data_IF_669804045592
#
_entry.id   IF_669804045592
#
_cell.length_a   1.000
_cell.length_b   1.000
_cell.length_c   1.000
_cell.angle_alpha   90.00
_cell.angle_beta   90.00
_cell.angle_gamma   90.00
#
_symmetry.space_group_name_H-M   'P 1'
#
loop_
_entity.id
_entity.type
_entity.pdbx_description
1 polymer ?
#
# COMPACT_ATOMS: atom_id res chain seq x y z
N UNK A 1 20.09 -7.58 -17.83
CA UNK A 1 19.40 -6.65 -17.53
C UNK A 1 18.67 -6.83 -15.86
N UNK A 2 18.69 -5.24 -15.41
CA UNK A 2 18.14 -5.67 -14.23
C UNK A 2 16.90 -6.34 -13.67
N UNK A 3 15.94 -6.77 -13.23
CA UNK A 3 14.48 -7.13 -12.63
C UNK A 3 13.67 -6.53 -13.24
N UNK A 4 12.79 -6.28 -13.51
CA UNK A 4 11.58 -5.26 -13.88
C UNK A 4 10.72 -5.60 -12.62
N UNK A 5 10.22 -4.22 -12.03
CA UNK A 5 9.09 -3.89 -10.82
C UNK A 5 7.45 -5.38 -11.10
N UNK A 6 7.58 -5.60 -12.18
CA UNK A 6 6.78 -6.97 -12.46
C UNK A 6 7.36 -8.02 -12.08
N UNK A 7 8.35 -8.03 -12.39
CA UNK A 7 9.29 -9.25 -11.96
C UNK A 7 9.55 -9.67 -10.77
N UNK A 8 9.82 -8.37 -10.18
CA UNK A 8 10.60 -8.74 -8.63
C UNK A 8 8.84 -8.89 -7.53
N UNK A 9 7.71 -8.07 -8.21
CA UNK A 9 6.34 -8.34 -7.73
C UNK A 9 6.30 -9.31 -7.81
N UNK A 10 6.20 -10.12 -8.82
CA UNK A 10 6.20 -11.94 -9.15
C UNK A 10 6.40 -12.71 -8.18
N UNK A 11 7.49 -12.63 -8.45
CA UNK A 11 8.84 -13.40 -7.04
C UNK A 11 8.39 -13.57 -5.64
N UNK A 12 7.99 -11.77 -5.13
CA UNK A 12 7.50 -12.01 -3.83
C UNK A 12 6.47 -12.46 -3.39
N UNK A 13 5.35 -12.61 -4.60
CA UNK A 13 4.34 -12.89 -4.46
C UNK A 13 4.29 -14.73 -4.59
N UNK A 14 4.79 -15.23 -5.48
CA UNK A 14 5.23 -16.89 -5.26
C UNK A 14 5.57 -17.11 -4.42
N UNK A 15 7.14 -16.66 -3.65
CA UNK A 15 7.03 -16.72 -2.16
C UNK A 15 6.18 -16.90 -1.08
N UNK A 16 5.35 -16.04 -0.70
CA UNK A 16 4.33 -15.65 0.05
C UNK A 16 3.89 -16.80 -0.38
N UNK A 17 3.24 -17.40 -1.53
CA UNK A 17 1.99 -18.28 -1.53
C UNK A 17 3.13 -19.98 -1.59
N UNK A 18 4.25 -20.05 -2.00
CA UNK A 18 5.07 -21.46 -1.81
C UNK A 18 5.82 -21.28 -0.03
N UNK A 19 5.70 -20.57 0.65
CA UNK A 19 6.00 -20.64 1.95
C UNK A 19 4.56 -20.96 2.85
N UNK A 20 3.25 -20.57 2.27
CA UNK A 20 2.02 -21.19 2.88
C UNK A 20 1.10 -19.75 3.31
N UNK A 21 1.67 -18.68 2.96
CA UNK A 21 0.61 -17.32 2.89
C UNK A 21 0.03 -17.24 1.93
N UNK A 22 -0.75 -16.39 1.47
CA UNK A 22 -1.72 -16.26 0.73
C UNK A 22 -2.00 -14.86 0.07
N UNK A 23 -2.20 -14.40 -1.19
CA UNK A 23 -1.91 -13.16 -1.73
C UNK A 23 -2.87 -13.53 -3.28
N UNK A 24 -4.06 -12.54 -3.03
CA UNK A 24 -5.12 -12.60 -3.95
C UNK A 24 -4.45 -12.29 -5.81
N UNK A 25 -5.84 -11.17 -6.25
CA UNK A 25 -6.01 -10.96 -7.34
C UNK A 25 -5.55 -9.56 -7.90
N UNK A 26 -5.00 -9.09 -8.59
CA UNK A 26 -4.76 -7.77 -9.02
C UNK A 26 -4.06 -7.11 -7.47
N UNK A 27 -3.15 -7.50 -7.76
CA UNK A 27 -2.02 -7.44 -6.80
C UNK A 27 -0.56 -6.63 -7.08
N UNK A 28 -0.74 -5.26 -6.90
CA UNK A 28 0.53 -4.45 -7.18
C UNK A 28 1.54 -4.65 -6.11
N UNK A 29 3.12 -4.63 -5.69
CA UNK A 29 3.80 -4.99 -5.11
C UNK A 29 5.15 -4.17 -5.72
N UNK A 30 5.26 -2.78 -5.55
CA UNK A 30 5.62 -1.49 -6.03
C UNK A 30 7.39 -1.31 -5.19
N UNK A 31 8.23 -1.74 -5.54
CA UNK A 31 9.50 -1.33 -4.69
C UNK A 31 9.55 -1.19 -3.48
N UNK A 32 8.95 -2.45 -2.66
CA UNK A 32 8.21 -2.90 -1.31
C UNK A 32 9.34 -3.73 -1.19
N UNK A 33 10.08 -3.62 0.58
CA UNK A 33 10.41 -4.98 1.29
C UNK A 33 9.23 -5.62 2.20
N UNK A 34 9.08 -6.81 1.93
CA UNK A 34 8.31 -7.95 2.73
C UNK A 34 8.87 -8.79 3.82
N UNK A 35 8.91 -9.13 4.70
CA UNK A 35 9.56 -9.85 5.44
C UNK A 35 9.01 -11.68 5.14
N UNK A 36 10.53 -12.65 4.46
CA UNK A 36 10.31 -13.71 4.21
C UNK A 36 10.50 -15.08 5.09
N UNK A 37 10.50 -14.46 6.34
CA UNK A 37 11.09 -15.32 6.88
C UNK A 37 9.90 -16.44 7.50
N UNK A 38 8.85 -15.40 7.39
CA UNK A 38 7.57 -16.33 8.18
C UNK A 38 6.39 -15.67 7.10
N UNK A 39 6.28 -16.25 5.91
CA UNK A 39 5.14 -15.89 4.97
C UNK A 39 4.13 -16.76 5.05
N UNK A 40 3.74 -17.64 5.45
CA UNK A 40 2.49 -18.32 6.47
C UNK A 40 1.88 -16.98 6.99
N UNK A 41 2.47 -16.00 7.99
CA UNK A 41 1.98 -15.46 8.33
C UNK A 41 1.49 -14.05 7.79
N UNK A 42 1.56 -14.46 6.37
CA UNK A 42 1.37 -12.96 5.40
C UNK A 42 -0.19 -13.64 4.83
N UNK A 43 -1.44 -12.69 4.60
CA UNK A 43 -2.34 -12.58 3.94
C UNK A 43 -2.51 -11.57 2.96
N UNK A 44 -2.75 -10.98 1.84
CA UNK A 44 -3.00 -9.92 0.86
C UNK A 44 -4.08 -10.47 0.00
N UNK A 45 -5.28 -9.55 0.40
CA UNK A 45 -6.45 -9.65 -0.47
C UNK A 45 -6.65 -9.42 -1.36
N UNK A 46 -7.62 -8.98 -2.33
CA UNK A 46 -7.63 -8.42 -4.02
C UNK A 46 -7.81 -7.35 -4.27
N UNK A 47 -7.53 -6.90 -4.75
CA UNK A 47 -7.87 -5.25 -5.60
C UNK A 47 -6.51 -4.50 -4.68
N UNK A 48 -5.39 -4.92 -4.33
CA UNK A 48 -4.51 -4.30 -3.93
C UNK A 48 -3.30 -3.94 -3.96
N UNK A 49 -3.43 -2.56 -3.46
CA UNK A 49 -1.88 -1.60 -4.31
C UNK A 49 -0.70 -1.14 -2.88
N UNK A 50 0.64 -1.97 -2.78
CA UNK A 50 1.39 -1.48 -1.86
C UNK A 50 2.87 -0.91 -2.90
N UNK A 51 3.02 0.19 -2.12
CA UNK A 51 3.89 0.93 -2.77
C UNK A 51 5.17 1.76 -2.27
N UNK A 52 6.40 1.34 -1.84
CA UNK A 52 7.46 1.43 -1.07
C UNK A 52 7.24 1.41 0.49
N UNK A 53 6.89 -0.07 0.32
CA UNK A 53 6.31 -0.34 1.95
C UNK A 53 7.25 -1.55 2.63
N UNK A 54 7.60 -1.18 3.73
CA UNK A 54 7.60 -2.31 4.62
C UNK A 54 6.96 -3.06 5.81
N UNK A 55 6.70 -4.46 5.28
CA UNK A 55 6.18 -5.51 5.65
C UNK A 55 7.24 -6.24 6.63
N UNK A 56 6.40 -6.04 8.10
CA UNK A 56 7.46 -7.01 8.94
C UNK A 56 6.45 -7.75 10.23
N UNK A 57 6.89 -9.40 9.46
CA UNK A 57 6.06 -10.23 10.41
C UNK A 57 6.79 -10.91 12.01
N UNK A 58 8.20 -10.35 12.52
CA UNK A 58 8.51 -10.47 13.42
C UNK A 58 9.48 -9.00 13.67
N UNK A 59 10.07 -9.09 15.27
CA UNK A 59 10.61 -8.30 16.20
C UNK A 59 11.65 -9.10 16.90
N UNK A 60 12.73 -8.61 16.64
CA UNK A 60 13.94 -8.88 17.14
C UNK A 60 14.79 -8.26 18.21
N UNK A 61 13.32 -7.25 18.88
CA UNK A 61 13.94 -5.93 19.52
C UNK A 61 14.92 -6.69 21.16
N UNK A 62 14.00 -7.86 21.63
CA UNK A 62 14.30 -8.58 22.84
C UNK A 62 15.10 -9.42 22.63
N UNK A 63 15.27 -10.03 21.70
CA UNK A 63 16.13 -11.47 21.61
C UNK A 63 17.50 -11.58 21.89
N UNK A 64 18.11 -10.54 21.67
CA UNK A 64 19.19 -10.63 22.84
C UNK A 64 19.45 -10.80 24.13
N UNK A 65 18.65 -10.41 24.99
CA UNK A 65 18.20 -10.51 26.51
C UNK A 65 17.40 -11.99 26.51
N UNK A 66 16.23 -11.67 26.28
CA UNK A 66 15.48 -13.21 26.41
C UNK A 66 15.27 -14.33 25.43
N UNK A 67 16.54 -14.39 24.40
CA UNK A 67 16.61 -15.27 23.85
C UNK A 67 14.92 -15.37 22.66
N UNK A 68 14.30 -14.67 22.50
CA UNK A 68 13.58 -14.95 21.52
C UNK A 68 12.34 -13.45 20.90
N UNK A 69 12.29 -13.80 19.45
CA UNK A 69 11.63 -12.45 18.61
C UNK A 69 9.78 -13.08 19.12
N UNK A 70 9.49 -11.55 18.66
CA UNK A 70 8.06 -11.66 18.87
C UNK A 70 7.52 -12.05 16.94
N UNK A 71 6.95 -12.95 16.51
CA UNK A 71 6.17 -12.86 15.32
C UNK A 71 4.59 -12.66 15.66
N UNK A 72 4.29 -12.02 14.67
CA UNK A 72 3.14 -11.81 14.38
C UNK A 72 2.57 -11.64 12.89
N UNK A 73 1.28 -12.24 12.42
CA UNK A 73 0.74 -12.31 11.70
C UNK A 73 0.59 -10.72 10.88
N UNK A 74 0.44 -10.75 9.26
CA UNK A 74 0.07 -9.33 8.63
C UNK A 74 -0.96 -9.79 7.66
N UNK A 75 -2.36 -9.15 7.62
CA UNK A 75 -3.88 -9.56 6.75
C UNK A 75 -3.74 -8.04 6.59
N UNK A 76 -4.11 -8.12 5.17
CA UNK A 76 -4.24 -6.90 4.21
C UNK A 76 -5.61 -7.35 3.93
N UNK A 77 -6.59 -7.01 3.90
CA UNK A 77 -7.99 -6.70 2.99
C UNK A 77 -7.98 -6.67 1.78
N UNK A 78 -9.20 -6.57 1.10
CA UNK A 78 -9.75 -6.06 0.07
C UNK A 78 -9.81 -4.73 -0.42
N UNK A 79 -9.52 -4.82 -1.35
CA UNK A 79 -9.83 -3.16 -2.39
C UNK A 79 -8.81 -2.43 -1.05
N UNK A 80 -7.77 -2.14 -0.80
CA UNK A 80 -6.48 -1.43 0.18
C UNK A 80 -5.36 -0.97 -0.79
N UNK A 81 -5.00 0.12 -0.86
CA UNK A 81 -3.85 0.70 -0.98
C UNK A 81 -3.31 1.25 0.12
N UNK A 82 -1.81 1.09 0.23
CA UNK A 82 -0.96 1.22 0.92
C UNK A 82 0.03 2.14 0.52
N UNK A 83 0.42 3.73 1.23
CA UNK A 83 0.88 4.28 0.18
C UNK A 83 2.66 4.46 0.82
N UNK A 84 3.70 5.34 -0.06
CA UNK A 84 5.15 4.99 0.01
C UNK A 84 5.39 5.68 1.10
N UNK A 85 6.11 4.46 2.00
CA UNK A 85 7.04 4.79 3.19
C UNK A 85 6.48 4.46 4.26
N UNK A 86 5.17 3.69 4.19
CA UNK A 86 4.71 3.01 5.33
C UNK A 86 5.45 1.74 6.07
N UNK A 87 5.29 1.89 6.94
CA UNK A 87 5.94 0.33 7.63
C UNK A 87 4.40 -0.03 8.43
N UNK A 88 4.28 -1.26 8.00
CA UNK A 88 3.26 -2.26 8.63
C UNK A 88 4.02 -3.18 9.98
N UNK A 89 3.76 -3.31 11.15
CA UNK A 89 4.12 -3.84 12.18
C UNK A 89 3.74 -5.34 12.18
N UNK A 90 4.15 -6.13 12.98
CA UNK A 90 3.82 -7.59 13.06
C UNK A 90 2.06 -7.64 13.90
N UNK A 91 1.34 -8.81 14.19
CA UNK A 91 0.08 -8.94 14.71
C UNK A 91 -0.79 -7.46 14.75
N UNK A 92 -0.92 -7.27 12.57
CA UNK A 92 -1.35 -5.94 12.36
C UNK A 92 -2.79 -6.79 11.67
N UNK A 93 -3.96 -6.27 11.38
CA UNK A 93 -4.72 -6.85 10.68
C UNK A 93 -5.84 -5.36 9.78
N UNK A 94 -5.50 -4.97 8.68
CA UNK A 94 -5.85 -3.74 7.86
C UNK A 94 -7.38 -4.57 7.11
N UNK A 95 -8.51 -4.07 7.20
CA UNK A 95 -9.11 -4.44 6.84
C UNK A 95 -10.14 -4.48 5.47
N UNK A 96 -10.92 -4.23 4.78
CA UNK A 96 -11.16 -3.71 3.64
C UNK A 96 -11.41 -2.36 3.20
N UNK A 97 -11.37 -1.88 1.75
CA UNK A 97 -11.59 -0.79 2.03
C UNK A 97 -10.80 0.65 2.34
N UNK A 98 -9.52 -0.02 2.91
CA UNK A 98 -8.95 1.16 3.01
C UNK A 98 -7.80 1.57 2.28
N UNK A 99 -7.41 2.87 3.27
CA UNK A 99 -6.26 3.84 2.34
C UNK A 99 -5.25 3.88 3.62
N UNK A 100 -4.06 3.59 3.73
CA UNK A 100 -2.69 3.43 4.32
C UNK A 100 -2.41 5.19 3.88
N UNK A 101 -2.13 6.09 4.23
CA UNK A 101 -1.36 7.51 3.84
C UNK A 101 0.21 7.25 4.24
N UNK A 102 0.81 7.54 2.87
CA UNK A 102 2.44 7.61 2.52
C UNK A 102 3.07 8.33 4.29
N UNK A 103 4.24 7.32 4.44
CA UNK A 103 4.83 7.46 6.02
C UNK A 103 4.45 7.16 7.22
N UNK A 104 3.18 6.39 7.04
CA UNK A 104 2.20 5.83 7.88
C UNK A 104 2.88 4.58 8.79
N UNK A 105 2.76 4.34 10.22
CA UNK A 105 3.06 2.97 10.86
C UNK A 105 2.15 2.47 11.08
N UNK A 106 2.14 1.62 10.58
CA UNK A 106 0.64 0.73 11.22
C UNK A 106 1.07 -0.35 12.43
N UNK A 107 0.69 0.07 13.49
CA UNK A 107 0.82 -0.69 14.48
C UNK A 107 -0.14 -1.65 15.81
N UNK A 108 -1.51 -1.84 14.92
CA UNK A 108 -2.38 -1.80 15.69
C UNK A 108 -3.59 -2.22 14.18
N UNK A 109 -4.94 -3.02 14.35
CA UNK A 109 -5.84 -3.30 13.39
C UNK A 109 -6.27 -2.50 13.12
N UNK A 110 -6.48 -2.06 11.78
CA UNK A 110 -7.27 -1.04 11.07
C UNK A 110 -8.66 -1.56 10.55
N UNK A 111 -9.53 -0.90 11.28
CA UNK A 111 -11.20 -1.08 10.87
C UNK A 111 -11.51 -1.18 9.21
N UNK A 112 -12.28 -1.99 8.40
CA UNK A 112 -12.73 -1.93 7.18
C UNK A 112 -13.65 -0.08 6.90
N UNK A 113 -13.36 0.08 5.84
CA UNK A 113 -13.84 1.33 5.35
C UNK A 113 -12.96 2.88 6.13
N UNK A 114 -11.46 2.56 5.59
CA UNK A 114 -10.92 3.79 6.56
C UNK A 114 -9.94 4.39 5.92
N UNK A 115 -9.86 5.68 6.01
CA UNK A 115 -8.29 5.68 5.67
C UNK A 115 -7.74 6.47 7.20
N UNK A 116 -6.18 5.91 7.35
CA UNK A 116 -5.13 6.65 8.19
C UNK A 116 -3.96 6.73 7.63
N UNK A 117 -3.52 7.56 8.59
CA UNK A 117 -1.71 8.46 8.61
C UNK A 117 -1.11 8.61 9.61
N UNK A 118 -0.19 8.53 9.79
CA UNK A 118 1.04 9.35 10.55
C UNK A 118 1.39 8.08 11.60
N UNK A 119 1.80 8.24 12.63
CA UNK A 119 2.84 7.82 13.60
C UNK A 119 2.90 8.15 14.61
N UNK A 120 2.14 7.71 15.92
CA UNK A 120 1.25 6.61 15.87
C UNK A 120 0.17 6.56 14.11
N UNK A 121 -0.28 5.54 13.84
CA UNK A 121 -1.74 5.75 12.92
C UNK A 121 -2.75 6.18 13.08
N UNK A 122 -3.65 7.16 12.95
CA UNK A 122 -5.12 7.21 13.19
C UNK A 122 -5.64 7.60 12.14
N UNK A 123 -6.67 7.12 12.09
CA UNK A 123 -8.59 7.66 11.75
C UNK A 123 -8.49 8.78 11.55
N UNK A 124 -8.33 9.27 9.69
CA UNK A 124 -8.75 10.47 9.74
C UNK A 124 -10.38 11.25 9.16
N UNK A 125 -10.72 9.63 8.18
CA UNK A 125 -12.01 9.78 7.53
C UNK A 125 -12.28 8.51 7.54
N UNK A 126 -13.49 8.53 6.99
CA UNK A 126 -13.88 6.86 6.08
C UNK A 126 -12.86 6.66 4.82
N UNK A 127 -13.01 5.92 4.07
CA UNK A 127 -12.74 5.63 2.54
C UNK A 127 -13.97 6.19 2.06
N UNK A 128 -15.26 6.32 2.42
CA UNK A 128 -16.03 7.24 1.41
C UNK A 128 -16.22 8.21 1.34
N UNK A 129 -16.12 8.92 2.92
CA UNK A 129 -16.24 9.94 2.54
C UNK A 129 -14.92 10.70 1.66
N UNK A 130 -13.62 10.09 1.82
CA UNK A 130 -11.95 10.37 1.12
C UNK A 130 -12.48 10.52 -0.15
N UNK A 131 -13.83 9.65 -1.00
CA UNK A 131 -13.50 9.02 -2.13
C UNK A 131 -14.45 10.22 -2.48
N UNK A 132 -15.93 10.81 -1.85
CA UNK A 132 -16.78 12.03 -1.93
C UNK A 132 -15.80 13.16 -2.25
N UNK A 133 -14.91 13.33 -1.16
CA UNK A 133 -13.68 14.69 -1.10
C UNK A 133 -13.19 14.48 -2.38
N UNK A 134 -12.57 13.49 -3.05
CA UNK A 134 -11.99 13.19 -3.96
C UNK A 134 -12.26 13.62 -5.63
N UNK A 135 -13.76 13.46 -5.15
CA UNK A 135 -14.66 13.56 -6.80
C UNK A 135 -15.12 14.93 -6.78
N UNK A 136 -15.11 15.69 -5.72
CA UNK A 136 -15.66 17.19 -5.98
C UNK A 136 -14.50 17.53 -5.59
N UNK A 137 -12.90 17.13 -6.21
CA UNK A 137 -12.20 17.96 -6.06
C UNK A 137 -11.74 17.81 -7.76
N UNK A 138 -12.02 16.31 -8.06
CA UNK A 138 -11.88 16.66 -9.82
C UNK A 138 -13.04 17.59 -10.55
N UNK A 139 -13.96 17.87 -10.18
CA UNK A 139 -15.11 18.86 -10.61
C UNK A 139 -14.37 20.37 -10.54
N UNK A 140 -13.84 20.46 -10.41
CA UNK A 140 -12.76 21.76 -9.93
C UNK A 140 -11.21 21.77 -10.61
N UNK A 141 -10.87 20.30 -11.00
CA UNK A 141 -9.12 20.46 -10.98
C UNK A 141 -9.04 20.01 -12.52
N UNK A 142 -8.05 19.59 -13.71
CA UNK A 142 -8.58 19.02 -14.37
C UNK A 142 -8.23 17.32 -14.37
N UNK A 143 -8.81 16.80 -15.04
CA UNK A 143 -8.94 15.59 -15.10
C UNK A 143 -8.71 14.69 -16.49
N UNK A 144 -7.85 14.05 -16.70
CA UNK A 144 -6.90 13.98 -18.27
C UNK A 144 -6.55 12.22 -18.67
N UNK A 145 -7.66 11.81 -19.03
CA UNK A 145 -7.94 10.38 -19.64
C UNK A 145 -6.61 9.96 -20.11
N UNK A 146 -5.27 10.17 -20.24
CA UNK A 146 -4.39 9.30 -21.06
C UNK A 146 -3.24 8.93 -19.59
N UNK A 147 -2.55 8.62 -19.94
CA UNK A 147 -1.21 7.50 -18.67
C UNK A 147 -0.44 8.15 -18.80
N UNK A 148 0.48 8.00 -17.50
CA UNK A 148 1.58 9.49 -17.20
C UNK A 148 2.60 9.29 -18.50
N UNK A 149 2.87 8.18 -19.06
CA UNK A 149 4.33 8.09 -20.57
C UNK A 149 3.00 8.86 -21.66
N UNK A 150 1.95 8.82 -21.70
CA UNK A 150 1.05 9.78 -22.98
C UNK A 150 1.06 11.19 -22.68
N UNK A 151 0.72 11.47 -21.27
CA UNK A 151 0.77 12.99 -21.00
C UNK A 151 2.33 13.75 -21.35
N UNK A 152 3.32 12.83 -20.75
CA UNK A 152 4.47 13.41 -21.13
C UNK A 152 4.87 14.19 -22.67
N UNK A 153 3.91 13.34 -23.48
CA UNK A 153 4.21 13.68 -24.65
C UNK A 153 3.21 14.66 -25.19
N UNK A 154 2.18 14.70 -24.66
CA UNK A 154 0.88 15.77 -25.08
C UNK A 154 1.03 17.13 -23.80
N UNK A 155 1.14 17.95 -24.93
CA UNK A 155 2.04 19.82 -24.35
C UNK A 155 0.74 20.33 -23.78
N UNK A 156 -0.74 19.84 -24.08
CA UNK A 156 -1.60 21.01 -23.72
C UNK A 156 -1.82 20.12 -22.53
N UNK A 157 -1.92 18.91 -22.11
CA UNK A 157 -2.37 18.18 -21.07
C UNK A 157 -1.65 18.48 -19.80
N UNK A 158 -0.09 18.58 -20.42
CA UNK A 158 0.98 18.57 -19.44
C UNK A 158 0.71 20.53 -19.12
N UNK A 159 0.88 21.15 -19.89
CA UNK A 159 0.21 22.71 -19.63
C UNK A 159 -0.90 22.89 -18.71
N UNK A 160 -2.33 22.23 -18.32
CA UNK A 160 -3.12 22.25 -17.71
C UNK A 160 -2.48 21.57 -16.58
N UNK A 161 -1.59 20.60 -16.32
CA UNK A 161 -1.68 20.02 -14.90
C UNK A 161 -0.23 21.67 -14.05
N UNK A 162 0.42 21.75 -15.41
CA UNK A 162 1.36 22.95 -14.52
C UNK A 162 0.17 24.12 -14.38
N UNK A 163 -0.39 24.90 -14.80
CA UNK A 163 -0.79 25.81 -14.70
C UNK A 163 -2.00 25.98 -13.02
N UNK A 164 -2.34 24.68 -13.06
CA UNK A 164 -3.36 24.80 -11.96
C UNK A 164 -2.44 23.80 -10.77
N UNK A 165 -1.28 23.44 -11.31
CA UNK A 165 -0.59 22.66 -9.90
C UNK A 165 -0.89 21.37 -9.59
N UNK A 166 -1.95 20.76 -9.49
CA UNK A 166 -2.57 19.72 -9.26
C UNK A 166 -3.97 19.48 -10.40
N UNK A 167 -3.98 17.84 -10.59
CA UNK A 167 -4.82 17.36 -11.19
C UNK A 167 -4.95 15.60 -10.83
N UNK A 168 -5.80 14.97 -11.98
CA UNK A 168 -5.87 13.67 -12.37
C UNK A 168 -5.96 13.30 -13.46
N UNK A 169 -4.90 11.93 -13.55
CA UNK A 169 -5.16 10.88 -14.59
C UNK A 169 -5.19 9.61 -14.55
N UNK A 170 -5.12 8.76 -15.43
CA UNK A 170 -5.77 7.53 -15.62
C UNK A 170 -4.44 7.19 -15.06
#
# INVERSE_FOLDING_TARGET
TPATDEEIASRIISKIREGGGSVGNNVDIIASSIDMGEPYLLKIGNNVTITGVKILTHDASLKKTIGYSKTGKVHIGDNVFVGWGSIILPNTIIGNRVVVGAGTVVAKNIPDNSVVVGNPCHIICTYDEYVEKTRGLMERFPVIDLLPDEIIKDENSKQKLIEKGFGYML
#
